data_IF_407241493539
#
_entry.id   IF_407241493539
#
_cell.length_a   1.000
_cell.length_b   1.000
_cell.length_c   1.000
_cell.angle_alpha   90.00
_cell.angle_beta   90.00
_cell.angle_gamma   90.00
#
_symmetry.space_group_name_H-M   'P 1'
#
loop_
_entity.id
_entity.type
_entity.pdbx_description
1 polymer ?
#
# COMPACT_ATOMS: atom_id res chain seq x y z
N UNK A 1 -3.26 31.60 -14.66
CA UNK A 1 -2.42 30.45 -15.89
C UNK A 1 -2.84 29.31 -15.53
N UNK A 2 -3.38 28.82 -16.91
CA UNK A 2 -4.13 27.55 -16.87
C UNK A 2 -3.54 26.41 -16.24
N UNK A 3 -2.38 26.49 -16.04
CA UNK A 3 -1.09 25.52 -15.78
C UNK A 3 -0.98 25.42 -14.10
N UNK A 4 -1.89 26.30 -13.67
CA UNK A 4 -1.52 26.11 -12.05
C UNK A 4 -2.88 25.78 -11.23
N UNK A 5 -3.89 25.71 -12.63
CA UNK A 5 -5.72 25.60 -12.00
C UNK A 5 -4.96 23.38 -12.14
N UNK A 6 -4.25 23.03 -12.72
CA UNK A 6 -4.11 21.54 -12.67
C UNK A 6 -3.33 21.08 -11.61
N UNK A 7 -3.77 20.29 -10.63
CA UNK A 7 -2.98 19.69 -9.59
C UNK A 7 -1.84 19.10 -10.09
N UNK A 8 -0.46 19.10 -9.84
CA UNK A 8 0.70 18.42 -10.32
C UNK A 8 0.38 17.12 -9.12
N UNK A 9 0.47 15.83 -9.78
CA UNK A 9 0.59 14.88 -9.05
C UNK A 9 2.00 14.78 -8.09
N UNK A 10 1.85 14.72 -7.24
CA UNK A 10 2.82 14.70 -6.40
C UNK A 10 3.27 13.15 -6.02
N UNK A 11 4.66 13.26 -5.80
CA UNK A 11 5.68 12.11 -5.67
C UNK A 11 5.28 11.82 -4.41
N UNK A 12 5.30 10.29 -4.13
CA UNK A 12 4.73 9.59 -3.14
C UNK A 12 5.83 10.35 -2.17
N UNK A 13 7.23 10.35 -2.37
CA UNK A 13 7.79 10.78 -1.19
C UNK A 13 7.25 12.43 -0.55
N UNK A 14 6.96 13.14 -1.09
CA UNK A 14 6.16 14.15 -0.73
C UNK A 14 5.20 14.35 -0.22
N UNK A 15 4.25 13.28 -1.01
CA UNK A 15 2.44 13.40 -0.27
C UNK A 15 2.94 12.80 1.03
N UNK A 16 3.86 11.85 1.24
CA UNK A 16 3.97 11.57 2.59
C UNK A 16 4.58 12.59 3.73
N UNK A 17 5.27 13.17 3.25
CA UNK A 17 5.61 14.56 4.09
C UNK A 17 4.23 15.33 4.55
N UNK A 18 3.57 15.99 3.69
CA UNK A 18 2.12 16.34 4.02
C UNK A 18 1.63 16.29 5.57
N UNK A 19 1.17 17.52 6.44
CA UNK A 19 0.60 17.01 7.45
C UNK A 19 -0.79 16.09 7.29
N UNK A 20 -1.42 16.30 5.81
CA UNK A 20 -2.85 15.61 6.17
C UNK A 20 -2.29 14.00 5.95
N UNK A 21 -1.10 13.19 5.26
CA UNK A 21 -0.61 12.27 5.03
C UNK A 21 -0.02 11.52 6.46
N UNK A 22 0.61 12.67 6.92
CA UNK A 22 1.51 11.95 8.59
C UNK A 22 0.06 11.58 9.53
N UNK A 23 -0.83 12.85 9.49
CA UNK A 23 -2.08 12.86 10.18
C UNK A 23 -2.49 11.45 10.40
N UNK A 24 -3.17 11.24 9.27
CA UNK A 24 -3.33 10.03 8.60
C UNK A 24 -2.83 8.81 9.31
N UNK A 25 -1.69 8.71 9.10
CA UNK A 25 -1.28 7.67 9.70
C UNK A 25 -0.86 7.63 11.04
N UNK A 26 -0.57 8.59 11.52
CA UNK A 26 0.14 8.87 12.99
C UNK A 26 -1.79 8.23 14.16
N UNK A 27 -3.16 9.02 13.06
CA UNK A 27 -4.18 8.06 13.63
C UNK A 27 -4.68 7.24 13.72
N UNK A 28 -4.06 6.46 12.65
CA UNK A 28 -4.85 5.03 12.01
C UNK A 28 -3.63 4.12 12.60
N UNK A 29 -2.87 4.30 13.10
CA UNK A 29 -1.40 3.71 13.88
C UNK A 29 -1.83 4.02 15.64
N UNK A 30 -2.13 5.14 16.02
CA UNK A 30 -2.20 5.51 17.00
C UNK A 30 -0.95 5.65 18.07
N UNK A 31 0.24 5.69 17.57
CA UNK A 31 1.65 6.07 17.96
C UNK A 31 2.39 6.93 17.34
N UNK A 32 2.81 8.06 17.40
CA UNK A 32 3.85 8.92 16.40
C UNK A 32 5.00 8.07 15.76
N UNK A 33 5.58 7.45 17.50
CA UNK A 33 6.78 6.66 17.18
C UNK A 33 6.59 5.76 16.26
N UNK A 34 5.40 4.97 16.45
CA UNK A 34 5.27 3.82 14.75
C UNK A 34 4.98 4.31 13.82
N UNK A 35 4.35 5.89 13.74
CA UNK A 35 4.08 6.72 12.51
C UNK A 35 5.12 6.75 11.77
N UNK A 36 6.15 7.14 12.66
CA UNK A 36 7.14 7.51 11.34
C UNK A 36 7.66 6.48 11.24
N UNK A 37 8.35 5.45 11.60
CA UNK A 37 8.67 4.24 11.20
C UNK A 37 8.43 3.75 10.23
N UNK A 38 6.78 3.81 9.99
CA UNK A 38 5.67 3.40 9.26
C UNK A 38 6.11 3.74 7.95
N UNK A 39 6.31 5.54 8.20
CA UNK A 39 6.51 6.24 7.10
C UNK A 39 8.05 6.00 6.02
N UNK A 40 8.96 5.50 7.66
CA UNK A 40 10.52 5.54 6.91
C UNK A 40 10.50 4.42 6.13
N UNK A 41 9.87 3.15 6.20
CA UNK A 41 9.82 1.81 5.66
C UNK A 41 9.12 1.97 4.34
N UNK A 42 7.70 2.73 4.44
CA UNK A 42 7.42 2.80 3.06
C UNK A 42 8.21 3.78 1.84
N UNK A 43 8.03 4.42 2.62
CA UNK A 43 9.28 5.71 1.43
C UNK A 43 10.48 4.65 0.95
N UNK A 44 10.99 3.99 1.91
CA UNK A 44 12.09 2.91 1.24
C UNK A 44 11.80 2.34 0.73
N UNK A 45 10.76 1.51 0.97
CA UNK A 45 10.01 0.49 -0.24
C UNK A 45 9.82 1.17 -1.80
N UNK A 46 9.46 2.39 -1.45
CA UNK A 46 8.97 2.86 -3.03
C UNK A 46 9.82 3.04 -3.47
N UNK A 47 11.15 3.66 -2.85
CA UNK A 47 12.31 4.47 -3.42
C UNK A 47 12.91 2.96 -4.17
N UNK A 48 13.03 1.76 -3.98
CA UNK A 48 13.59 1.00 -4.65
C UNK A 48 12.52 0.40 -5.68
N UNK A 49 11.76 0.83 -6.00
CA UNK A 49 10.34 0.53 -7.08
C UNK A 49 10.32 1.95 -8.15
N UNK A 50 10.90 2.44 -8.94
CA UNK A 50 10.33 3.65 -9.59
C UNK A 50 8.55 3.35 -9.90
N UNK A 51 8.65 2.37 -10.54
CA UNK A 51 7.00 2.49 -11.42
C UNK A 51 6.07 2.88 -10.01
N UNK A 52 6.22 2.47 -8.52
CA UNK A 52 5.79 3.10 -7.60
C UNK A 52 5.53 4.42 -7.73
N UNK A 53 6.72 5.13 -7.64
CA UNK A 53 6.08 6.85 -7.92
C UNK A 53 5.57 7.14 -8.96
N UNK A 54 4.75 6.39 -9.95
CA UNK A 54 4.35 6.90 -10.91
C UNK A 54 2.73 6.59 -10.33
N UNK A 55 2.65 5.99 -9.05
CA UNK A 55 1.14 5.34 -8.56
C UNK A 55 0.06 7.01 -7.85
N UNK A 56 -0.58 6.49 -7.48
CA UNK A 56 -1.53 7.71 -7.02
C UNK A 56 -1.11 7.27 -5.59
N UNK A 57 -0.68 8.73 -4.83
CA UNK A 57 0.07 8.39 -3.67
C UNK A 57 -0.60 7.40 -1.80
N UNK A 58 -1.89 8.21 -2.57
CA UNK A 58 -3.32 7.55 -1.33
C UNK A 58 -3.18 5.72 -1.85
N UNK A 59 -3.42 5.37 -2.63
CA UNK A 59 -2.86 4.32 -2.87
C UNK A 59 -2.60 3.37 -2.38
N UNK A 60 -0.73 4.21 -2.54
CA UNK A 60 0.35 3.48 -2.02
C UNK A 60 0.38 3.36 -0.72
N UNK A 61 -0.52 4.55 0.31
CA UNK A 61 -0.56 4.51 1.91
C UNK A 61 -1.44 3.93 1.92
N UNK A 62 -2.36 3.39 1.44
CA UNK A 62 -3.76 2.65 1.65
C UNK A 62 -3.26 1.12 1.57
N UNK A 63 -2.64 0.98 0.52
CA UNK A 63 -1.99 -0.49 0.65
C UNK A 63 -0.95 -0.54 1.48
N UNK A 64 -0.12 0.09 1.82
CA UNK A 64 0.79 0.38 3.23
C UNK A 64 0.54 -0.37 4.37
N UNK A 65 -0.49 0.88 5.01
CA UNK A 65 -1.60 1.09 5.71
C UNK A 65 -2.22 -0.76 6.48
N UNK A 66 -2.96 -1.66 5.28
CA UNK A 66 -3.63 -2.54 5.43
C UNK A 66 -2.26 -3.84 5.54
N UNK A 67 -0.89 -3.54 5.09
CA UNK A 67 0.15 -4.35 5.72
C UNK A 67 0.56 -4.20 7.22
N UNK A 68 0.33 -3.10 7.13
CA UNK A 68 0.37 -2.71 8.51
C UNK A 68 -0.29 -3.00 9.73
N UNK A 69 -1.58 -3.06 9.34
CA UNK A 69 -2.47 -3.40 10.12
C UNK A 69 -2.54 -4.99 10.28
N UNK A 70 -1.78 -5.54 9.26
CA UNK A 70 -1.77 -6.85 9.49
C UNK A 70 -0.40 -7.26 10.31
N UNK A 71 0.50 -6.09 10.57
CA UNK A 71 1.72 -6.27 11.09
C UNK A 71 2.77 -6.91 10.10
N UNK A 72 2.96 -6.79 8.67
CA UNK A 72 3.69 -7.37 7.52
C UNK A 72 4.96 -6.12 7.41
N UNK A 73 5.52 -6.70 6.71
CA UNK A 73 6.66 -5.64 6.34
C UNK A 73 6.57 -5.30 5.14
N UNK A 74 6.61 -4.38 4.62
CA UNK A 74 6.64 -3.77 3.04
C UNK A 74 7.73 -4.54 1.91
N UNK A 75 9.22 -4.42 2.80
CA UNK A 75 10.20 -5.33 2.28
C UNK A 75 10.02 -6.08 1.38
N UNK A 76 10.17 -6.09 0.06
CA UNK A 76 10.61 -6.78 -1.23
C UNK A 76 10.67 -8.46 -0.91
N UNK A 77 12.37 -8.04 0.15
CA UNK A 77 13.24 -9.06 0.30
C UNK A 77 12.40 -9.76 1.35
N UNK A 78 11.30 -9.51 1.75
CA UNK A 78 10.98 -10.46 3.00
C UNK A 78 10.03 -10.89 2.65
N UNK A 79 9.33 -10.77 1.90
CA UNK A 79 8.14 -11.63 0.94
C UNK A 79 7.27 -11.55 1.44
N UNK A 80 6.74 -10.73 2.66
CA UNK A 80 5.13 -10.51 2.97
C UNK A 80 4.15 -9.86 2.19
N UNK A 81 4.54 -8.84 2.05
CA UNK A 81 3.75 -8.22 0.80
C UNK A 81 4.07 -7.37 -0.04
N UNK A 82 3.56 -7.28 -1.22
CA UNK A 82 4.30 -5.93 -1.95
C UNK A 82 2.94 -5.09 -2.28
N UNK A 83 3.68 -4.04 -3.04
CA UNK A 83 3.00 -3.17 -3.99
C UNK A 83 3.18 -3.37 -4.80
N UNK A 84 1.98 -3.26 -5.93
CA UNK A 84 2.14 -3.65 -7.18
C UNK A 84 1.35 -2.63 -7.95
N UNK A 85 2.10 -1.96 -8.65
CA UNK A 85 1.31 -0.58 -9.06
C UNK A 85 0.38 -1.37 -10.75
N UNK A 86 -0.66 -0.69 -10.92
CA UNK A 86 -1.00 -1.43 -12.09
C UNK A 86 -2.16 0.08 -12.86
N UNK A 87 -1.93 0.15 -13.91
CA UNK A 87 -2.84 0.80 -14.60
C UNK A 87 -4.55 0.54 -14.52
N UNK A 88 -5.64 1.87 -13.95
CA UNK A 88 -6.91 2.30 -14.08
C UNK A 88 -7.33 2.79 -14.87
N UNK A 89 -8.55 1.70 -16.01
CA UNK A 89 -8.62 2.80 -17.05
C UNK A 89 -9.40 3.68 -16.64
N UNK A 90 -10.26 4.89 -17.67
CA UNK A 90 -11.18 5.60 -17.31
C UNK A 90 -13.07 4.96 -16.62
N UNK A 91 -13.53 5.36 -15.74
CA UNK A 91 -14.42 5.07 -16.01
C UNK A 91 -15.45 5.79 -16.03
N UNK A 92 -16.48 5.26 -17.16
CA UNK A 92 -17.41 6.56 -17.93
C UNK A 92 -18.45 6.27 -17.48
N UNK A 93 -20.16 6.79 -17.24
CA UNK A 93 -20.95 6.86 -17.06
C UNK A 93 -21.92 5.93 -19.00
N UNK A 94 -23.12 6.08 -18.63
CA UNK A 94 -23.73 5.57 -19.83
C UNK A 94 -23.80 6.73 -21.06
N UNK A 95 -23.71 7.76 -20.53
CA UNK A 95 -23.19 8.74 -21.36
C UNK A 95 -22.42 9.38 -22.14
N UNK A 96 -21.25 8.67 -21.64
CA UNK A 96 -20.30 8.49 -22.04
C UNK A 96 -18.96 9.73 -21.37
N UNK A 97 -19.64 10.29 -20.08
CA UNK A 97 -19.07 11.01 -19.23
C UNK A 97 -17.89 10.51 -18.30
N UNK A 98 -16.88 11.06 -18.57
CA UNK A 98 -15.81 10.31 -17.31
C UNK A 98 -16.19 10.70 -16.29
N UNK A 99 -16.41 9.75 -15.34
CA UNK A 99 -16.82 9.26 -14.02
C UNK A 99 -15.26 9.55 -13.07
N UNK A 100 -14.33 8.90 -13.45
CA UNK A 100 -13.30 8.78 -12.93
C UNK A 100 -11.94 8.52 -13.95
N UNK A 101 -10.92 9.54 -13.76
CA UNK A 101 -9.68 9.56 -14.97
C UNK A 101 -8.73 7.92 -14.73
N UNK A 102 -8.64 7.57 -16.04
CA UNK A 102 -7.32 6.92 -15.82
C UNK A 102 -6.19 7.60 -14.74
N UNK A 103 -5.65 6.30 -14.45
CA UNK A 103 -4.67 6.68 -13.19
C UNK A 103 -4.01 5.54 -12.80
N UNK A 104 -2.92 5.30 -12.37
CA UNK A 104 -1.48 4.33 -12.22
C UNK A 104 -2.06 4.06 -10.52
N UNK A 105 -2.43 3.38 -10.06
CA UNK A 105 -2.75 2.83 -8.38
C UNK A 105 -1.74 1.60 -8.22
N UNK A 106 -1.60 1.82 -6.59
CA UNK A 106 -1.06 0.54 -5.92
C UNK A 106 -2.12 -0.16 -5.58
N UNK A 107 -1.79 -1.66 -5.82
CA UNK A 107 -2.43 -2.78 -5.43
C UNK A 107 -1.53 -3.56 -4.48
N UNK A 108 -2.17 -3.69 -3.12
CA UNK A 108 -1.82 -4.54 -2.27
C UNK A 108 -1.81 -6.14 -2.50
N UNK A 109 -0.76 -6.54 -2.45
CA UNK A 109 -0.60 -8.30 -2.87
C UNK A 109 0.11 -9.03 -1.72
N UNK A 110 -0.78 -10.19 -1.18
CA UNK A 110 -0.38 -10.44 -0.16
C UNK A 110 0.90 -11.59 -1.29
N UNK A 111 2.33 -11.65 0.24
CA UNK A 111 3.25 -12.87 -0.05
C UNK A 111 3.01 -13.52 0.67
N UNK A 112 3.64 -14.93 -0.13
CA UNK A 112 3.47 -16.20 0.79
C UNK A 112 4.28 -16.10 1.87
N UNK A 113 5.25 -15.09 2.42
CA UNK A 113 5.78 -15.63 3.43
C UNK A 113 4.86 -14.74 4.60
N UNK A 114 4.19 -13.95 3.99
CA UNK A 114 3.38 -12.77 4.43
C UNK A 114 1.70 -13.71 5.06
N UNK A 115 1.36 -14.51 4.03
CA UNK A 115 0.76 -15.23 4.56
C UNK A 115 1.12 -16.32 5.71
N UNK A 116 2.21 -16.93 5.31
CA UNK A 116 2.41 -17.96 6.95
C UNK A 116 2.68 -17.19 7.95
N UNK A 117 3.15 -15.89 8.09
CA UNK A 117 2.79 -15.01 9.20
C UNK A 117 1.82 -15.22 9.77
N UNK A 118 0.50 -14.73 8.85
CA UNK A 118 -0.42 -14.15 9.15
C UNK A 118 -1.28 -15.71 9.98
N UNK A 119 -1.18 -17.03 9.24
CA UNK A 119 -1.32 -17.95 9.89
C UNK A 119 -0.74 -18.41 11.11
N UNK A 120 -0.05 -18.29 11.03
CA UNK A 120 1.19 -18.97 12.66
C UNK A 120 0.47 -17.59 13.56
N UNK A 121 0.20 -16.72 13.54
CA UNK A 121 -0.44 -15.82 14.24
C UNK A 121 -2.05 -16.12 14.66
N UNK A 122 -2.32 -16.97 13.92
CA UNK A 122 -4.06 -17.49 13.95
C UNK A 122 -4.02 -18.35 14.53
N UNK A 123 -3.00 -19.06 14.42
CA UNK A 123 -2.95 -20.91 14.93
C UNK A 123 -3.15 -21.83 13.82
N UNK A 124 -3.93 -21.22 12.64
CA UNK A 124 -4.44 -21.94 11.38
C UNK A 124 -3.58 -22.87 11.04
N UNK A 125 -2.56 -22.51 11.13
CA UNK A 125 -0.95 -22.80 10.81
C UNK A 125 -0.90 -24.82 11.48
N UNK A 126 -1.09 -24.69 12.24
CA UNK A 126 -1.04 -26.24 13.26
C UNK A 126 -2.46 -26.72 12.61
N UNK A 127 -3.25 -26.14 12.27
CA UNK A 127 -4.39 -27.12 11.77
C UNK A 127 -4.08 -27.39 10.27
N UNK A 128 -3.46 -26.62 9.56
CA UNK A 128 -2.97 -27.41 8.68
C UNK A 128 -2.09 -28.19 8.33
N UNK A 129 -1.25 -27.74 8.85
CA UNK A 129 0.12 -29.11 9.58
C UNK A 129 -0.36 -30.13 9.48
N UNK A 130 -1.42 -30.50 10.48
CA UNK A 130 -2.05 -31.45 11.30
C UNK A 130 -2.61 -32.23 9.73
N UNK A 131 -3.24 -31.51 9.28
CA UNK A 131 -4.21 -32.13 8.05
C UNK A 131 -2.80 -32.78 7.39
N UNK A 132 -1.83 -32.09 6.88
CA UNK A 132 -0.73 -32.54 5.83
C UNK A 132 -0.20 -33.82 6.78
N UNK A 133 0.09 -33.53 7.55
CA UNK A 133 0.65 -35.05 8.64
C UNK A 133 -0.31 -36.29 8.25
N UNK A 134 -1.57 -36.27 7.96
CA UNK A 134 -2.74 -37.38 7.79
C UNK A 134 -2.38 -37.98 6.59
N UNK A 135 -2.03 -37.07 5.50
CA UNK A 135 -1.99 -37.77 4.16
C UNK A 135 -0.37 -38.45 4.42
#
# INVERSE_FOLDING_TARGET
MAKAMQPQKMRFSQAIQTPVYKNLVNNTLGDPARGARFIANITSAVAVNPALQECNPGTILAGALLGESLLLQPSPQLGQFYLVPFKSKAKRDRQGNVIEPASVKAQFVLGYKGYIQLALRTGQYKRLNVLEVKN
#
